data_IF_301293637743
#
_entry.id   IF_301293637743
#
_cell.length_a   1.000
_cell.length_b   1.000
_cell.length_c   1.000
_cell.angle_alpha   90.00
_cell.angle_beta   90.00
_cell.angle_gamma   90.00
#
_symmetry.space_group_name_H-M   'P 1'
#
loop_
_entity.id
_entity.type
_entity.pdbx_description
1 polymer ?
#
# COMPACT_ATOMS: atom_id res chain seq x y z
N UNK A 1 -8.92 -12.45 -2.44
CA UNK A 1 -8.75 -11.69 -1.48
C UNK A 1 -7.25 -12.24 -1.19
N UNK A 2 -6.26 -11.72 -0.78
CA UNK A 2 -4.79 -11.55 -0.39
C UNK A 2 -4.96 -11.11 1.01
N UNK A 3 -3.99 -12.10 1.95
CA UNK A 3 -3.90 -11.40 3.50
C UNK A 3 -2.63 -11.41 3.53
N UNK A 4 -1.70 -10.37 3.93
CA UNK A 4 -0.34 -10.58 4.65
C UNK A 4 -0.02 -9.62 5.49
N UNK A 5 0.30 -10.49 6.81
CA UNK A 5 0.24 -10.54 8.28
C UNK A 5 1.61 -10.58 8.68
N UNK A 6 2.82 -9.95 8.81
CA UNK A 6 4.01 -10.48 9.86
C UNK A 6 3.64 -9.83 11.15
N UNK A 7 4.09 -10.95 12.54
CA UNK A 7 3.60 -11.17 13.31
C UNK A 7 5.17 -10.55 13.96
N UNK A 8 6.26 -10.11 13.16
CA UNK A 8 7.68 -9.90 13.72
C UNK A 8 7.88 -8.20 13.57
N UNK A 9 8.51 -7.83 15.37
CA UNK A 9 8.26 -6.11 15.40
C UNK A 9 9.94 -6.03 14.77
N UNK A 10 10.42 -6.47 14.26
CA UNK A 10 11.82 -6.60 13.30
C UNK A 10 11.92 -7.17 12.30
N UNK A 11 12.28 -6.89 11.63
CA UNK A 11 12.33 -7.93 9.94
C UNK A 11 13.75 -7.32 9.31
N UNK A 12 14.55 -8.63 8.73
CA UNK A 12 15.59 -7.83 8.27
C UNK A 12 14.88 -7.23 6.38
N UNK A 13 16.63 -6.89 6.07
CA UNK A 13 16.33 -6.44 4.33
C UNK A 13 15.93 -7.98 3.77
N UNK A 14 16.40 -8.87 3.91
CA UNK A 14 16.01 -10.36 3.35
C UNK A 14 14.15 -10.76 3.04
N UNK A 15 13.88 -10.22 4.67
CA UNK A 15 12.26 -10.72 4.64
C UNK A 15 11.44 -9.37 4.04
N UNK A 16 11.74 -8.42 4.23
CA UNK A 16 11.36 -7.73 3.46
C UNK A 16 11.34 -7.64 1.29
N UNK A 17 12.11 -8.51 1.12
CA UNK A 17 12.78 -8.56 -0.12
C UNK A 17 11.56 -9.78 -0.73
N UNK A 18 11.06 -10.99 0.45
CA UNK A 18 9.76 -11.83 0.35
C UNK A 18 8.89 -10.53 0.43
N UNK A 19 8.40 -9.87 1.39
CA UNK A 19 7.35 -9.01 1.07
C UNK A 19 7.27 -8.86 0.04
N UNK A 20 7.86 -8.06 -0.95
CA UNK A 20 8.00 -7.62 -2.40
C UNK A 20 7.23 -8.34 -3.03
N UNK A 21 8.24 -9.82 -2.91
CA UNK A 21 8.08 -10.87 -3.37
C UNK A 21 6.84 -11.14 -4.27
N UNK A 22 5.83 -11.84 -2.50
CA UNK A 22 4.92 -12.58 -2.43
C UNK A 22 3.48 -11.05 -2.43
N UNK A 23 3.82 -9.40 -2.71
CA UNK A 23 2.98 -8.90 -3.23
C UNK A 23 3.06 -8.83 -4.64
N UNK A 24 4.10 -8.83 -5.72
CA UNK A 24 4.45 -8.97 -6.48
C UNK A 24 3.41 -10.09 -6.97
N UNK A 25 3.37 -11.31 -6.73
CA UNK A 25 2.76 -12.78 -7.07
C UNK A 25 1.08 -12.39 -6.63
N UNK A 26 0.53 -11.84 -5.83
CA UNK A 26 -0.63 -11.52 -5.34
C UNK A 26 -1.19 -10.36 -6.79
N UNK A 27 -0.60 -9.79 -7.28
CA UNK A 27 -0.82 -8.65 -7.98
C UNK A 27 -0.88 -8.83 -9.40
N UNK A 28 -0.07 -10.04 -9.54
CA UNK A 28 0.01 -10.29 -11.62
C UNK A 28 -0.92 -11.64 -11.12
N UNK A 29 -1.74 -11.87 -10.33
CA UNK A 29 -2.68 -12.83 -9.97
C UNK A 29 -4.00 -12.34 -10.29
N UNK A 30 -3.96 -10.84 -10.02
CA UNK A 30 -5.34 -10.16 -10.68
C UNK A 30 -5.94 -9.81 -8.99
N UNK A 31 -5.71 -9.77 -8.03
CA UNK A 31 -6.20 -9.37 -6.56
C UNK A 31 -7.25 -8.29 -6.55
N UNK A 32 -7.99 -8.63 -6.07
CA UNK A 32 -9.16 -7.27 -5.79
C UNK A 32 -9.04 -6.84 -4.43
N UNK A 33 -8.60 -7.50 -3.65
CA UNK A 33 -8.66 -7.16 -2.34
C UNK A 33 -7.09 -7.56 -1.45
N UNK A 34 -6.18 -6.84 -1.20
CA UNK A 34 -5.20 -6.55 -0.28
C UNK A 34 -5.23 -5.52 1.09
N UNK A 35 -5.02 -7.41 1.74
CA UNK A 35 -4.89 -6.46 3.22
C UNK A 35 -3.07 -6.84 3.76
N UNK A 36 -2.35 -5.92 3.86
CA UNK A 36 -1.03 -5.76 4.21
C UNK A 36 -0.42 -5.36 5.49
N UNK A 37 -0.39 -5.83 6.40
CA UNK A 37 -0.02 -6.02 7.63
C UNK A 37 0.96 -6.28 8.06
N UNK A 38 2.12 -5.02 8.82
CA UNK A 38 3.65 -5.35 9.24
C UNK A 38 3.34 -4.60 10.42
N UNK A 39 4.46 -5.07 11.45
CA UNK A 39 4.40 -4.29 12.88
C UNK A 39 5.25 -2.84 12.71
N UNK A 40 5.41 -2.15 13.00
CA UNK A 40 6.41 -0.76 13.47
C UNK A 40 6.55 0.05 11.64
N UNK A 41 7.23 0.53 11.47
CA UNK A 41 7.35 1.24 10.34
C UNK A 41 8.87 0.92 9.74
N UNK A 42 9.83 -0.03 9.78
CA UNK A 42 10.86 -0.16 8.97
C UNK A 42 10.62 -0.61 7.87
N UNK A 43 9.63 -1.37 7.21
CA UNK A 43 9.37 -1.37 6.33
C UNK A 43 8.97 -0.50 5.36
N UNK A 44 9.11 0.06 3.64
CA UNK A 44 8.64 0.99 3.11
C UNK A 44 7.66 -0.33 2.06
N UNK A 45 5.96 0.10 2.11
CA UNK A 45 5.17 -0.41 1.73
C UNK A 45 5.11 0.57 -0.02
N UNK A 46 5.48 -0.46 -0.94
CA UNK A 46 5.51 0.26 -2.68
C UNK A 46 4.00 0.56 -2.84
N UNK A 47 3.41 1.33 -2.33
CA UNK A 47 1.75 2.08 -2.67
C UNK A 47 1.88 1.94 -3.83
N UNK A 48 2.32 2.90 -4.45
CA UNK A 48 2.51 3.26 -5.80
C UNK A 48 2.17 2.13 -7.26
N UNK A 49 3.50 1.13 -6.59
CA UNK A 49 2.99 0.05 -7.68
C UNK A 49 2.35 -1.06 -7.37
N UNK A 50 1.51 -0.83 -6.12
CA UNK A 50 0.38 -1.69 -5.91
C UNK A 50 -1.05 -0.80 -6.34
N UNK A 51 -0.87 0.58 -6.38
CA UNK A 51 -1.86 0.97 -7.22
C UNK A 51 -1.85 1.10 -8.51
N UNK A 52 -1.19 1.26 -9.41
CA UNK A 52 -0.66 0.66 -10.59
C UNK A 52 -1.52 -1.12 -10.97
N UNK A 53 -1.67 -1.49 -10.18
CA UNK A 53 -2.84 -2.75 -10.70
C UNK A 53 -3.90 -2.74 -11.08
N UNK A 54 -5.06 -2.79 -11.82
CA UNK A 54 -5.62 -2.69 -12.89
C UNK A 54 -6.92 -3.40 -12.06
N UNK A 55 -6.80 -4.33 -11.18
CA UNK A 55 -7.85 -5.23 -10.96
C UNK A 55 -8.65 -4.75 -9.32
N UNK A 56 -7.30 -4.58 -8.59
CA UNK A 56 -7.19 -3.72 -7.10
C UNK A 56 -8.77 -2.94 -6.56
N UNK A 57 -9.21 -3.66 -6.19
CA UNK A 57 -10.88 -2.71 -5.31
C UNK A 57 -10.52 -1.86 -4.19
N UNK A 58 -10.07 -3.44 -3.01
CA UNK A 58 -9.75 -2.64 -1.69
C UNK A 58 -8.17 -2.90 -1.04
N UNK A 59 -7.71 -1.66 -0.55
CA UNK A 59 -6.21 -2.07 0.05
C UNK A 59 -6.09 -1.47 1.05
N UNK A 60 -5.60 -2.37 2.18
CA UNK A 60 -5.60 -2.31 3.68
C UNK A 60 -4.31 -2.35 4.29
N UNK A 61 -3.05 -1.62 4.14
CA UNK A 61 -1.91 -1.54 4.87
C UNK A 61 -1.91 -0.67 5.53
N UNK A 62 -1.41 -1.82 6.40
CA UNK A 62 -0.98 -0.98 8.24
C UNK A 62 0.40 -1.31 8.68
N UNK A 63 0.64 -0.57 9.36
CA UNK A 63 2.25 -0.09 9.78
C UNK A 63 3.45 -0.70 8.69
N UNK A 64 3.73 0.82 8.20
CA UNK A 64 4.10 1.13 7.13
C UNK A 64 4.91 2.09 7.02
N UNK A 65 6.18 2.72 6.56
CA UNK A 65 6.16 4.07 5.93
C UNK A 65 6.16 4.05 4.63
N UNK A 66 5.15 4.95 4.52
CA UNK A 66 4.99 5.33 2.80
C UNK A 66 5.53 6.62 2.15
N UNK A 67 6.51 7.44 2.43
CA UNK A 67 7.33 8.78 2.52
C UNK A 67 8.88 8.46 1.44
N UNK A 68 9.18 6.96 1.78
CA UNK A 68 10.23 7.27 0.63
C UNK A 68 10.32 6.78 -0.87
N UNK A 69 8.93 7.12 -1.13
CA UNK A 69 8.55 6.94 -2.90
C UNK A 69 9.00 8.77 -3.55
N UNK A 70 9.39 8.51 -3.85
CA UNK A 70 9.48 10.01 -5.40
C UNK A 70 8.45 10.00 -6.50
N UNK A 71 7.67 10.97 -6.44
CA UNK A 71 6.14 11.11 -6.99
C UNK A 71 6.86 11.44 -8.60
N UNK A 72 7.87 11.19 -9.13
CA UNK A 72 8.67 11.37 -10.39
C UNK A 72 8.10 10.36 -11.86
N UNK A 73 7.17 9.80 -11.47
CA UNK A 73 6.83 8.62 -12.47
C UNK A 73 5.74 9.19 -12.39
N UNK A 74 5.13 9.46 -13.65
CA UNK A 74 3.47 8.98 -14.26
C UNK A 74 2.52 8.46 -13.29
N UNK A 75 2.24 9.42 -12.40
CA UNK A 75 0.83 8.82 -11.60
C UNK A 75 -0.14 8.32 -11.94
N UNK A 76 0.32 6.27 -11.73
CA UNK A 76 -0.80 5.83 -12.18
C UNK A 76 -2.18 5.76 -12.00
N UNK A 77 -2.86 5.96 -12.76
CA UNK A 77 -4.18 6.39 -12.32
C UNK A 77 -5.04 4.58 -12.29
N UNK A 78 -5.12 4.44 -10.64
CA UNK A 78 -6.02 3.26 -10.29
C UNK A 78 -7.27 3.48 -10.07
N UNK A 79 -7.94 3.62 -11.12
CA UNK A 79 -9.52 3.34 -11.73
C UNK A 79 -10.25 2.43 -11.02
N UNK A 80 -9.79 1.30 -10.37
CA UNK A 80 -10.71 0.14 -9.78
C UNK A 80 -10.92 0.05 -8.33
N UNK A 81 -9.82 0.85 -7.90
CA UNK A 81 -9.77 1.19 -6.24
C UNK A 81 -11.12 1.84 -5.85
N UNK A 82 -11.73 0.76 -4.74
CA UNK A 82 -13.36 1.59 -4.03
C UNK A 82 -12.80 2.01 -2.81
N UNK A 83 -12.27 1.33 -2.32
CA UNK A 83 -11.85 1.08 -0.61
C UNK A 83 -10.35 1.36 -0.47
N UNK A 84 -9.83 2.32 0.56
CA UNK A 84 -8.22 2.16 0.99
C UNK A 84 -8.52 2.56 2.42
N UNK A 85 -7.88 2.00 2.87
CA UNK A 85 -7.97 1.89 4.41
C UNK A 85 -6.50 2.26 4.94
N UNK A 86 -5.72 3.21 5.41
CA UNK A 86 -4.47 3.60 5.84
C UNK A 86 -4.09 3.85 7.69
N UNK A 87 -3.74 2.73 8.05
CA UNK A 87 -3.86 2.78 9.62
C UNK A 87 -2.59 2.43 10.15
N UNK A 88 -2.05 3.71 11.01
CA UNK A 88 -0.17 3.29 11.64
C UNK A 88 0.53 3.52 10.46
N UNK A 89 0.65 4.38 9.61
CA UNK A 89 1.71 4.46 8.29
C UNK A 89 1.87 5.70 8.54
N UNK A 90 3.28 5.95 8.20
CA UNK A 90 4.28 7.44 7.79
C UNK A 90 3.85 7.66 6.77
N UNK A 91 2.99 9.10 6.41
CA UNK A 91 2.58 9.59 5.13
C UNK A 91 2.43 11.24 5.00
N UNK A 92 3.51 12.10 4.54
CA UNK A 92 3.60 13.56 4.40
C UNK A 92 2.27 13.78 3.45
N UNK A 93 2.01 15.12 3.81
CA UNK A 93 0.88 15.74 2.83
C UNK A 93 1.00 15.18 1.24
N UNK A 94 2.25 15.88 1.05
CA UNK A 94 2.08 15.55 -0.67
C UNK A 94 1.94 14.09 -1.15
N UNK A 95 2.56 13.16 -0.23
CA UNK A 95 2.06 11.88 -0.54
C UNK A 95 0.60 11.46 -0.37
N UNK A 96 -0.22 12.50 0.60
CA UNK A 96 -1.43 12.08 0.54
C UNK A 96 -2.20 12.38 -0.44
N UNK A 97 -1.79 13.51 -1.06
CA UNK A 97 -2.32 14.24 -2.05
C UNK A 97 -2.47 13.43 -3.42
N UNK A 98 -0.73 13.15 -3.30
CA UNK A 98 -0.59 12.05 -4.55
C UNK A 98 -1.67 11.07 -4.72
N UNK A 99 -1.78 9.83 -3.12
CA UNK A 99 -2.33 8.98 -3.54
C UNK A 99 -4.35 9.49 -3.81
N UNK A 100 -4.22 10.32 -3.38
CA UNK A 100 -6.08 10.59 -3.85
C UNK A 100 -5.78 10.83 -5.12
N UNK A 101 -4.91 11.72 -5.73
CA UNK A 101 -5.38 12.13 -7.04
C UNK A 101 -4.63 10.95 -8.09
N UNK A 102 -4.21 9.86 -7.56
CA UNK A 102 -4.00 8.30 -8.54
C UNK A 102 -5.56 7.53 -8.01
N UNK A 103 -6.26 7.96 -7.36
CA UNK A 103 -7.76 7.21 -7.22
C UNK A 103 -8.98 7.86 -7.05
N UNK A 104 -9.00 8.29 -8.07
CA UNK A 104 -10.13 8.89 -8.45
C UNK A 104 -11.51 8.79 -7.62
N UNK A 105 -11.89 7.47 -7.84
CA UNK A 105 -12.88 6.42 -7.42
C UNK A 105 -13.07 5.74 -6.68
N UNK A 106 -12.34 6.37 -5.29
CA UNK A 106 -12.44 5.92 -3.60
C UNK A 106 -13.95 6.45 -3.59
N UNK A 107 -14.63 5.16 -2.65
CA UNK A 107 -15.89 5.51 -1.95
C UNK A 107 -15.62 5.35 -0.81
N UNK A 108 -14.35 4.69 -0.11
CA UNK A 108 -14.47 4.50 1.34
C UNK A 108 -13.16 4.75 1.50
N UNK A 109 -12.66 6.20 2.36
CA UNK A 109 -11.49 6.35 3.08
C UNK A 109 -11.29 6.41 4.24
N UNK A 110 -10.59 5.48 5.03
CA UNK A 110 -10.37 5.70 6.28
C UNK A 110 -8.88 5.87 6.61
N UNK A 111 -8.57 7.06 7.03
CA UNK A 111 -7.38 7.27 8.11
C UNK A 111 -6.95 7.01 9.14
N UNK A 112 -6.00 6.34 9.99
CA UNK A 112 -6.15 5.87 11.47
C UNK A 112 -4.68 5.90 11.74
N UNK A 113 -4.13 7.07 12.94
CA UNK A 113 -2.95 6.98 13.26
C UNK A 113 -1.63 7.11 12.39
N UNK A 114 -2.10 7.94 11.24
CA UNK A 114 -0.91 8.33 10.83
C UNK A 114 -0.01 9.27 11.28
N UNK A 115 0.77 9.51 11.10
CA UNK A 115 2.50 10.26 11.43
C UNK A 115 3.19 10.65 10.09
#
# INVERSE_FOLDING_TARGET
MFVFESVREFDSREVFLLYDKWLGVALQNGVKDLVFRVPGFSYHFPIFKVLASKSLRKLVPRGSDLTRFSLSSSLANCDSLRKLSLSYVRLDEQMLQALLTSCPLIINLTLEHIN
#
